data_IF_012928192475
#
_entry.id   IF_012928192475
#
_cell.length_a   1.000
_cell.length_b   1.000
_cell.length_c   1.000
_cell.angle_alpha   90.00
_cell.angle_beta   90.00
_cell.angle_gamma   90.00
#
_symmetry.space_group_name_H-M   'P 1'
#
loop_
_entity.id
_entity.type
_entity.pdbx_description
1 polymer ?
#
# COMPACT_ATOMS: atom_id res chain seq x y z
N UNK A 1 -3.77 -14.24 0.05
CA UNK A 1 -5.04 -13.67 0.29
C UNK A 1 -5.65 -13.54 -0.91
N UNK A 2 -7.26 -13.81 -0.70
CA UNK A 2 -7.74 -13.23 -2.04
C UNK A 2 -8.24 -11.54 -2.25
N UNK A 3 -8.59 -11.82 -3.23
CA UNK A 3 -8.59 -9.77 -3.66
C UNK A 3 -9.37 -9.06 -2.39
N UNK A 4 -10.81 -9.74 -2.24
CA UNK A 4 -12.23 -9.29 -1.58
C UNK A 4 -11.15 -9.23 0.05
N UNK A 5 -10.62 -10.67 0.57
CA UNK A 5 -9.94 -10.30 1.82
C UNK A 5 -8.62 -9.19 2.09
N UNK A 6 -7.84 -8.71 0.88
CA UNK A 6 -7.15 -7.85 1.16
C UNK A 6 -7.58 -6.20 0.94
N UNK A 7 -8.89 -6.31 0.51
CA UNK A 7 -9.80 -5.25 0.45
C UNK A 7 -10.21 -4.77 2.10
N UNK A 8 -11.01 -6.20 2.40
CA UNK A 8 -11.51 -5.89 3.93
C UNK A 8 -10.38 -5.63 4.88
N UNK A 9 -9.12 -6.65 4.84
CA UNK A 9 -8.43 -6.23 5.91
C UNK A 9 -7.73 -4.12 5.76
N UNK A 10 -7.32 -4.22 4.61
CA UNK A 10 -6.86 -2.88 4.28
C UNK A 10 -7.83 -1.50 4.82
N UNK A 11 -9.61 -1.61 4.52
CA UNK A 11 -10.06 -0.93 5.42
C UNK A 11 -10.36 -1.56 6.84
N UNK A 12 -10.59 -2.19 7.32
CA UNK A 12 -10.29 -3.00 8.91
C UNK A 12 -9.06 -2.10 9.42
N UNK A 13 -8.04 -2.10 8.95
CA UNK A 13 -6.07 -1.45 8.66
C UNK A 13 -6.45 -0.28 8.40
N UNK A 14 -7.06 0.78 8.73
CA UNK A 14 -7.37 1.52 7.83
C UNK A 14 -6.23 3.04 8.27
N UNK A 15 -6.03 2.77 9.31
CA UNK A 15 -5.03 4.16 10.58
C UNK A 15 -3.62 3.29 11.27
N UNK A 16 -3.46 2.24 10.86
CA UNK A 16 -2.72 0.55 11.76
C UNK A 16 -1.49 0.48 10.97
N UNK A 17 -0.64 1.22 10.93
CA UNK A 17 1.02 1.46 10.52
C UNK A 17 1.60 0.62 11.19
N UNK A 18 1.31 -0.27 12.33
CA UNK A 18 1.94 -1.13 13.03
C UNK A 18 2.18 -2.95 12.15
N UNK A 19 3.02 -3.51 12.75
CA UNK A 19 3.14 -4.72 11.94
C UNK A 19 3.33 -5.06 9.91
N UNK A 20 2.91 -6.01 9.56
CA UNK A 20 3.43 -6.81 8.26
C UNK A 20 2.32 -6.75 7.37
N UNK A 21 2.64 -6.41 6.19
CA UNK A 21 1.38 -6.56 5.15
C UNK A 21 2.41 -7.69 4.25
N UNK A 22 1.48 -9.14 3.63
CA UNK A 22 2.03 -9.64 2.62
C UNK A 22 2.17 -9.15 1.03
N UNK A 23 2.78 -9.82 0.73
CA UNK A 23 2.57 -9.50 -1.18
C UNK A 23 1.90 -9.32 -1.65
N UNK A 24 0.73 -10.36 -1.27
CA UNK A 24 -0.57 -10.51 -1.76
C UNK A 24 -1.20 -9.27 -1.66
N UNK A 25 -1.25 -9.01 -0.53
CA UNK A 25 -1.89 -8.08 0.54
C UNK A 25 -1.83 -6.73 -0.49
N UNK A 26 -0.61 -5.90 -0.48
CA UNK A 26 -0.06 -4.52 -1.27
C UNK A 26 -0.74 -4.91 -2.61
N UNK A 27 -0.28 -6.06 -3.40
CA UNK A 27 -0.40 -5.99 -5.05
C UNK A 27 -2.11 -5.68 -5.00
N UNK A 28 -2.85 -7.12 -4.32
CA UNK A 28 -4.62 -6.66 -4.57
C UNK A 28 -4.79 -4.99 -4.19
N UNK A 29 -4.22 -4.64 -2.84
CA UNK A 29 -5.09 -3.66 -2.87
C UNK A 29 -4.63 -2.43 -3.95
N UNK A 30 -2.96 -2.31 -4.52
CA UNK A 30 -2.45 -1.80 -5.68
C UNK A 30 -3.63 -2.12 -6.58
N UNK A 31 -3.89 -3.04 -7.45
CA UNK A 31 -5.08 -3.31 -8.31
C UNK A 31 -6.30 -2.44 -7.74
N UNK A 32 -6.82 -3.06 -6.78
CA UNK A 32 -8.10 -2.15 -5.76
C UNK A 32 -7.95 -0.18 -6.25
N UNK A 33 -6.97 0.13 -5.87
CA UNK A 33 -6.85 1.52 -6.19
C UNK A 33 -6.65 2.22 -7.80
N UNK A 34 -6.11 1.00 -8.62
CA UNK A 34 -6.22 1.41 -9.89
C UNK A 34 -7.89 1.37 -10.84
N UNK A 35 -8.52 0.36 -10.18
CA UNK A 35 -10.02 0.18 -10.74
C UNK A 35 -10.85 1.09 -9.94
N UNK A 36 -10.51 1.85 -9.18
CA UNK A 36 -11.36 2.45 -8.13
C UNK A 36 -10.73 3.75 -8.57
N UNK A 37 -9.68 3.85 -8.97
CA UNK A 37 -9.60 5.39 -9.67
C UNK A 37 -10.23 5.70 -11.08
N UNK A 38 -10.19 4.62 -11.74
CA UNK A 38 -10.64 4.27 -13.04
C UNK A 38 -12.40 4.82 -13.28
N UNK A 39 -12.70 4.04 -12.74
CA UNK A 39 -14.45 4.16 -12.59
C UNK A 39 -14.64 5.18 -11.28
N UNK A 40 -13.96 6.08 -10.72
CA UNK A 40 -14.17 7.34 -10.15
C UNK A 40 -14.19 8.28 -11.08
N UNK A 41 -13.12 8.37 -11.84
CA UNK A 41 -13.02 9.18 -12.90
C UNK A 41 -13.72 9.34 -14.27
N UNK A 42 -14.52 8.28 -14.45
CA UNK A 42 -15.64 8.13 -15.49
C UNK A 42 -16.77 8.59 -14.94
N UNK A 43 -17.33 8.75 -13.67
CA UNK A 43 -18.59 9.18 -13.38
C UNK A 43 -18.26 10.48 -13.38
N UNK A 44 -17.27 10.97 -12.27
CA UNK A 44 -16.82 12.62 -12.23
C UNK A 44 -15.70 12.67 -11.44
N UNK A 45 -14.75 13.68 -12.37
CA UNK A 45 -13.48 14.16 -11.94
C UNK A 45 -13.26 14.27 -10.03
N UNK A 46 -14.59 14.93 -9.56
CA UNK A 46 -14.63 15.89 -8.20
C UNK A 46 -14.84 14.54 -7.52
N UNK A 47 -15.51 13.18 -7.92
CA UNK A 47 -15.82 12.23 -7.33
C UNK A 47 -14.39 11.29 -7.06
N UNK A 48 -13.71 11.78 -8.15
CA UNK A 48 -12.27 10.98 -8.40
C UNK A 48 -11.39 11.13 -7.46
N UNK A 49 -11.19 12.80 -7.33
CA UNK A 49 -10.47 13.28 -6.11
C UNK A 49 -10.27 12.67 -4.94
N UNK A 50 -12.36 12.94 -4.56
CA UNK A 50 -12.76 12.72 -3.12
C UNK A 50 -12.57 11.53 -2.84
N UNK A 51 -12.71 10.45 -3.75
CA UNK A 51 -11.96 8.49 -3.24
C UNK A 51 -10.68 8.84 -3.38
N UNK A 52 -10.16 9.28 -4.04
CA UNK A 52 -8.71 9.36 -3.61
C UNK A 52 -8.11 9.82 -2.48
N UNK A 53 -8.66 10.87 -1.75
CA UNK A 53 -8.33 11.29 -0.71
C UNK A 53 -8.85 10.67 0.74
N UNK A 54 -9.94 9.53 0.23
CA UNK A 54 -10.39 8.68 1.50
C UNK A 54 -9.41 7.26 1.10
N UNK A 55 -8.81 7.16 0.28
CA UNK A 55 -7.67 5.82 -0.17
C UNK A 55 -6.59 5.81 0.30
N UNK A 56 -6.00 7.54 0.71
CA UNK A 56 -4.67 8.02 0.72
C UNK A 56 -4.17 7.07 1.60
N UNK A 57 -4.91 7.69 3.24
CA UNK A 57 -4.59 6.96 4.57
C UNK A 57 -4.13 5.23 4.29
N UNK A 58 -5.65 4.80 4.04
CA UNK A 58 -4.90 3.09 3.95
C UNK A 58 -4.13 2.86 2.97
N UNK A 59 -3.71 3.77 2.20
CA UNK A 59 -2.69 3.40 0.74
C UNK A 59 -0.91 3.40 1.69
N UNK A 60 -1.06 4.66 2.33
CA UNK A 60 0.19 4.49 2.99
C UNK A 60 0.71 3.77 4.34
N UNK A 61 -0.49 3.32 4.86
CA UNK A 61 -0.72 2.52 5.83
C UNK A 61 0.14 0.85 5.93
N UNK A 62 -0.48 0.76 4.37
CA UNK A 62 -0.02 -0.64 3.41
C UNK A 62 0.76 -0.95 3.21
N UNK A 63 1.73 0.55 2.62
CA UNK A 63 2.82 0.92 1.96
C UNK A 63 4.07 0.80 2.93
N UNK A 64 3.48 1.26 4.16
CA UNK A 64 4.34 1.08 5.24
C UNK A 64 4.36 -0.12 6.10
N UNK A 65 3.46 -0.77 6.44
CA UNK A 65 3.62 -2.49 6.83
C UNK A 65 4.21 -3.11 5.72
N UNK A 66 3.58 -2.78 4.61
CA UNK A 66 4.88 -3.85 3.85
C UNK A 66 6.17 -2.91 3.76
N UNK A 67 6.91 -2.00 3.66
CA UNK A 67 8.12 -1.83 4.46
C UNK A 67 8.64 -1.96 5.19
N UNK A 68 7.93 -2.31 6.63
CA UNK A 68 7.88 -3.14 7.71
C UNK A 68 8.56 -4.57 6.71
N UNK A 69 7.89 -5.18 6.20
CA UNK A 69 7.82 -6.89 6.28
C UNK A 69 9.85 -6.71 6.05
N UNK A 70 10.23 -6.16 5.06
CA UNK A 70 11.56 -6.14 4.59
C UNK A 70 12.70 -5.26 5.64
N UNK A 71 12.24 -4.82 6.94
CA UNK A 71 13.05 -4.43 7.79
C UNK A 71 13.37 -3.05 7.76
N UNK A 72 12.23 -2.32 6.65
CA UNK A 72 12.59 -0.93 6.94
C UNK A 72 11.48 -0.36 7.28
N UNK A 73 11.83 1.12 7.81
CA UNK A 73 10.82 2.34 8.40
C UNK A 73 10.21 2.72 7.18
N UNK A 74 8.57 2.67 7.39
CA UNK A 74 7.45 3.63 7.08
C UNK A 74 7.82 4.67 6.30
N UNK A 75 8.63 5.26 6.76
CA UNK A 75 9.25 6.34 6.27
C UNK A 75 10.04 6.68 4.75
N UNK A 76 10.35 5.72 4.25
CA UNK A 76 11.06 5.08 3.33
C UNK A 76 10.00 5.56 2.03
N UNK A 77 9.05 5.73 2.51
CA UNK A 77 7.39 5.78 1.30
C UNK A 77 8.27 7.30 0.94
N UNK A 78 8.43 8.42 1.71
CA UNK A 78 8.58 9.60 0.90
C UNK A 78 9.61 9.75 0.23
N UNK A 79 10.71 8.62 -0.57
CA UNK A 79 11.41 8.59 -1.85
C UNK A 79 10.24 8.52 -2.71
N UNK A 80 9.17 7.98 -2.77
CA UNK A 80 8.14 7.82 -3.74
C UNK A 80 8.13 9.28 -4.32
N UNK A 81 7.74 10.01 -3.78
CA UNK A 81 7.56 11.63 -4.27
C UNK A 81 9.09 12.51 -5.36
N UNK A 82 9.81 11.53 -5.14
CA UNK A 82 10.82 12.07 -5.71
C UNK A 82 10.29 10.86 -7.61
N UNK A 83 9.98 11.83 -8.45
CA UNK A 83 9.37 10.90 -9.73
C UNK A 83 10.52 10.28 -10.16
N UNK A 84 10.06 8.94 -10.96
CA UNK A 84 10.95 8.27 -11.28
C UNK A 84 11.94 7.06 -10.49
N UNK A 85 12.83 7.88 -10.05
CA UNK A 85 14.39 7.00 -9.50
C UNK A 85 13.35 6.40 -8.13
N UNK A 86 12.33 7.39 -7.17
CA UNK A 86 11.26 6.63 -5.87
C UNK A 86 10.61 5.71 -6.27
N UNK A 87 10.08 5.74 -7.37
CA UNK A 87 8.83 4.96 -7.79
C UNK A 87 9.46 3.58 -7.99
N UNK A 88 10.57 3.42 -8.64
CA UNK A 88 11.18 2.18 -8.88
C UNK A 88 11.98 2.07 -7.79
N UNK A 89 12.50 2.26 -6.82
CA UNK A 89 13.35 2.24 -5.73
C UNK A 89 11.90 1.49 -5.09
N UNK A 90 10.49 2.36 -4.73
CA UNK A 90 9.68 1.41 -3.76
C UNK A 90 8.34 0.13 -4.75
N UNK A 91 8.82 0.15 -6.05
CA UNK A 91 8.72 -0.72 -6.79
C UNK A 91 9.46 -2.03 -6.63
N UNK A 92 10.73 -2.15 -6.59
CA UNK A 92 11.89 -2.78 -6.27
C UNK A 92 11.30 -3.65 -4.41
N UNK A 93 11.54 -2.45 -3.65
CA UNK A 93 11.48 -2.74 -2.06
C UNK A 93 9.92 -3.60 -2.46
N UNK A 94 8.70 -3.13 -2.81
CA UNK A 94 7.45 -3.67 -2.53
C UNK A 94 7.54 -5.22 -3.11
N UNK A 95 8.35 -6.03 -4.55
CA UNK A 95 8.33 -6.79 -5.01
C UNK A 95 9.07 -7.82 -3.89
N UNK A 96 10.29 -7.51 -2.92
CA UNK A 96 10.97 -8.43 -2.52
C UNK A 96 10.52 -9.18 -1.54
N UNK A 97 11.26 -10.34 -0.74
CA UNK A 97 10.65 -11.79 -0.08
C UNK A 97 10.64 -10.47 1.27
N UNK A 98 9.67 -11.20 2.65
CA UNK A 98 9.81 -10.27 3.77
C UNK A 98 11.20 -10.91 4.40
N UNK A 99 11.80 -10.28 4.85
CA UNK A 99 13.09 -11.13 5.88
C UNK A 99 12.91 -11.84 6.72
N UNK A 100 13.18 -12.63 7.37
CA UNK A 100 13.75 -13.03 8.64
C UNK A 100 14.81 -12.87 9.51
N UNK A 101 15.40 -12.83 10.54
CA UNK A 101 14.19 -12.12 11.43
C UNK A 101 13.84 -10.77 11.41
N UNK A 102 13.02 -10.55 11.92
CA UNK A 102 12.60 -9.17 11.35
C UNK A 102 12.28 -8.09 12.78
N UNK A 103 12.35 -7.02 13.21
CA UNK A 103 12.42 -6.12 14.01
C UNK A 103 10.91 -5.75 14.12
N UNK A 104 9.57 -6.01 13.53
CA UNK A 104 8.00 -5.50 13.33
C UNK A 104 7.56 -6.93 13.50
N UNK A 105 8.03 -8.18 14.07
CA UNK A 105 7.54 -9.28 14.49
C UNK A 105 7.59 -10.44 13.46
N UNK A 106 6.99 -11.39 13.61
CA UNK A 106 6.73 -12.73 12.92
C UNK A 106 5.80 -12.22 11.47
N UNK A 107 6.20 -12.78 10.42
CA UNK A 107 5.07 -12.26 8.94
C UNK A 107 3.41 -13.24 9.67
#
# INVERSE_FOLDING_TARGET
>A
MTFTDAIKTCFAKYLDFEGRASRSEYWWWLLFLLLASIVANLINENLGSLVSLALLLPSLAVATRRLHDIDRSGWWQLIGLIPVIGTVVMIYWCVQEGKEPNRFGAA
#
